data_IF_667153598352
#
_entry.id   IF_667153598352
#
_cell.length_a   1.000
_cell.length_b   1.000
_cell.length_c   1.000
_cell.angle_alpha   90.00
_cell.angle_beta   90.00
_cell.angle_gamma   90.00
#
_symmetry.space_group_name_H-M   'P 1'
#
loop_
_entity.id
_entity.type
_entity.pdbx_description
1 polymer ?
#
# COMPACT_ATOMS: atom_id res chain seq x y z
N UNK A 1 10.52 20.05 -0.66
CA UNK A 1 11.37 19.22 -1.57
C UNK A 1 10.47 18.77 -2.72
N UNK A 2 9.93 18.23 -3.67
CA UNK A 2 8.46 17.77 -4.19
C UNK A 2 9.33 15.97 -4.30
N UNK A 3 8.03 15.25 -3.75
CA UNK A 3 8.08 13.94 -3.34
C UNK A 3 7.50 13.55 -5.01
N UNK A 4 8.50 12.93 -5.57
CA UNK A 4 8.19 12.78 -7.09
C UNK A 4 7.53 11.45 -6.93
N UNK A 5 7.43 10.45 -6.25
CA UNK A 5 6.35 9.41 -6.53
C UNK A 5 4.68 10.06 -6.57
N UNK A 6 4.73 11.24 -5.47
CA UNK A 6 3.55 11.97 -5.28
C UNK A 6 3.36 12.32 -6.22
N UNK A 7 3.84 13.14 -6.79
CA UNK A 7 4.14 14.03 -8.17
C UNK A 7 3.68 12.85 -8.84
N UNK A 8 3.75 11.88 -9.56
CA UNK A 8 3.86 11.02 -10.38
C UNK A 8 2.59 10.28 -10.33
N UNK A 9 1.82 10.30 -9.11
CA UNK A 9 0.65 9.56 -8.56
C UNK A 9 -0.41 10.64 -8.90
N UNK A 10 -0.47 11.70 -8.81
CA UNK A 10 -1.33 12.70 -8.75
C UNK A 10 -1.03 13.10 -10.26
N UNK A 11 -0.01 13.11 -11.56
CA UNK A 11 -0.17 13.21 -12.61
C UNK A 11 -1.04 12.11 -13.12
N UNK A 12 -1.27 10.81 -12.67
CA UNK A 12 -1.64 9.86 -13.65
C UNK A 12 -3.28 9.94 -12.77
N UNK A 13 -3.17 10.66 -11.56
CA UNK A 13 -4.63 10.11 -11.36
C UNK A 13 -5.87 11.73 -11.76
N UNK A 14 -5.10 12.34 -12.37
CA UNK A 14 -5.37 13.76 -13.45
C UNK A 14 -6.40 13.16 -14.58
N UNK A 15 -6.44 11.88 -15.28
CA UNK A 15 -6.45 11.28 -16.05
C UNK A 15 -6.44 11.83 -17.67
N UNK A 16 -6.19 11.53 -18.44
CA UNK A 16 -6.05 11.46 -20.26
C UNK A 16 -5.12 12.57 -20.08
N UNK A 17 -3.93 11.87 -21.25
CA UNK A 17 -2.62 12.89 -21.61
C UNK A 17 -3.45 14.20 -22.21
N UNK A 18 -2.37 15.46 -21.29
CA UNK A 18 -2.92 16.66 -21.46
C UNK A 18 -1.92 17.30 -22.02
N UNK A 19 -2.03 18.84 -22.36
CA UNK A 19 -0.97 19.53 -22.56
C UNK A 19 0.28 19.94 -21.45
N UNK A 20 0.38 19.33 -20.98
CA UNK A 20 1.69 19.82 -19.77
C UNK A 20 2.18 18.25 -19.15
N UNK A 21 1.03 17.31 -19.77
CA UNK A 21 1.83 15.71 -19.26
C UNK A 21 1.74 14.65 -20.42
N UNK A 22 2.44 13.74 -20.38
CA UNK A 22 1.98 12.83 -21.43
C UNK A 22 2.72 11.35 -20.42
N UNK A 23 2.09 10.48 -20.74
CA UNK A 23 2.46 9.39 -20.34
C UNK A 23 3.25 7.62 -21.49
N UNK A 24 3.61 7.31 -21.66
CA UNK A 24 4.68 6.53 -22.40
C UNK A 24 4.58 4.80 -21.43
N UNK A 25 4.55 3.78 -22.16
CA UNK A 25 5.16 2.22 -22.21
C UNK A 25 6.42 1.98 -21.86
N UNK A 26 7.21 2.82 -23.07
CA UNK A 26 8.78 2.74 -22.90
C UNK A 26 8.73 4.07 -23.84
N UNK A 27 10.22 4.05 -23.78
CA UNK A 27 11.06 5.28 -24.78
C UNK A 27 12.20 4.41 -25.15
N UNK A 28 12.24 4.19 -26.53
CA UNK A 28 13.38 3.64 -27.25
C UNK A 28 14.35 5.14 -27.86
N UNK A 29 15.17 5.56 -27.34
CA UNK A 29 16.27 6.64 -28.30
C UNK A 29 16.98 5.94 -28.76
N UNK A 30 17.20 4.60 -28.83
CA UNK A 30 18.48 3.73 -29.63
C UNK A 30 18.23 3.81 -30.99
N UNK A 31 16.53 3.47 -31.59
CA UNK A 31 16.31 4.18 -33.11
C UNK A 31 15.99 5.75 -33.51
N UNK A 32 16.18 5.79 -35.07
CA UNK A 32 15.77 6.89 -35.62
C UNK A 32 14.71 7.59 -35.35
N UNK A 33 13.78 6.98 -35.53
CA UNK A 33 12.36 6.83 -35.28
C UNK A 33 11.30 7.43 -33.88
N UNK A 34 12.28 6.76 -32.49
CA UNK A 34 12.78 6.92 -31.67
C UNK A 34 12.87 8.06 -30.79
N UNK A 35 13.71 8.10 -31.33
CA UNK A 35 14.91 9.88 -31.08
C UNK A 35 13.50 10.73 -31.83
N UNK A 36 13.40 10.77 -32.97
CA UNK A 36 12.37 11.52 -33.49
C UNK A 36 11.16 11.79 -32.70
N UNK A 37 10.31 10.57 -32.28
CA UNK A 37 9.12 10.41 -31.43
C UNK A 37 9.14 11.37 -30.12
N UNK A 38 10.26 11.20 -29.91
CA UNK A 38 10.54 11.62 -27.96
C UNK A 38 11.08 13.09 -28.15
N UNK A 39 12.01 13.32 -29.09
CA UNK A 39 12.66 14.84 -29.46
C UNK A 39 11.23 15.79 -29.60
N UNK A 40 10.22 15.65 -30.78
CA UNK A 40 8.75 16.26 -30.73
C UNK A 40 7.87 16.59 -29.85
N UNK A 41 7.85 14.97 -28.97
CA UNK A 41 7.20 15.11 -27.73
C UNK A 41 7.63 16.56 -26.77
N UNK A 42 9.18 16.63 -26.35
CA UNK A 42 10.20 17.65 -25.46
C UNK A 42 9.49 18.95 -26.45
N UNK A 43 9.72 18.98 -27.50
CA UNK A 43 9.58 20.44 -28.12
C UNK A 43 8.47 20.81 -27.78
N UNK A 44 7.28 19.89 -28.39
CA UNK A 44 5.66 20.49 -27.81
C UNK A 44 5.08 20.48 -26.77
N UNK A 45 5.86 20.11 -25.94
CA UNK A 45 6.01 20.45 -24.05
C UNK A 45 6.19 21.32 -23.55
N UNK A 46 7.48 21.69 -23.87
CA UNK A 46 8.02 22.83 -23.83
C UNK A 46 7.91 24.43 -24.19
N UNK A 47 7.08 24.41 -25.68
CA UNK A 47 6.35 25.54 -26.16
C UNK A 47 4.64 25.01 -25.56
N UNK A 48 4.93 24.87 -25.45
CA UNK A 48 3.10 24.80 -25.31
C UNK A 48 3.40 25.15 -23.02
N UNK A 49 4.28 25.18 -22.62
CA UNK A 49 4.48 25.17 -21.17
C UNK A 49 5.15 26.30 -20.86
N UNK A 50 5.12 27.79 -21.37
CA UNK A 50 6.42 28.62 -20.93
C UNK A 50 6.51 28.96 -19.58
N UNK A 51 5.81 28.97 -18.70
CA UNK A 51 5.99 29.36 -16.99
C UNK A 51 5.57 27.84 -16.09
N UNK A 52 5.56 26.92 -16.79
CA UNK A 52 5.31 25.77 -16.13
C UNK A 52 6.26 24.58 -16.32
N UNK A 53 6.73 23.36 -15.25
CA UNK A 53 7.40 22.24 -15.69
C UNK A 53 6.45 21.51 -16.39
N UNK A 54 6.91 20.68 -17.28
CA UNK A 54 5.76 19.66 -18.29
C UNK A 54 6.63 17.95 -17.85
N UNK A 55 6.09 17.51 -18.13
CA UNK A 55 6.47 16.14 -17.05
C UNK A 55 6.11 14.71 -18.86
N UNK A 56 6.82 13.77 -19.01
CA UNK A 56 6.76 12.43 -19.75
C UNK A 56 6.61 11.70 -18.11
N UNK A 57 5.76 10.62 -17.67
CA UNK A 57 5.92 9.31 -17.38
C UNK A 57 6.22 7.98 -17.54
N UNK A 58 7.33 7.39 -17.83
CA UNK A 58 7.41 6.15 -18.66
C UNK A 58 7.59 5.07 -17.57
N UNK A 59 7.06 4.24 -18.36
CA UNK A 59 6.65 2.98 -17.53
C UNK A 59 5.42 2.67 -16.82
N UNK A 60 4.27 2.82 -18.28
CA UNK A 60 3.22 2.79 -17.45
C UNK A 60 2.03 3.16 -18.50
N UNK A 61 1.03 1.84 -18.70
CA UNK A 61 0.11 1.59 -19.36
C UNK A 61 -0.69 2.24 -20.00
N UNK A 62 -1.03 2.23 -21.37
CA UNK A 62 -2.18 3.91 -22.04
C UNK A 62 -3.29 3.25 -21.46
N UNK A 63 -4.29 2.18 -21.33
CA UNK A 63 -5.66 1.90 -21.16
C UNK A 63 -5.70 1.90 -19.43
N UNK A 64 -4.99 2.26 -18.95
CA UNK A 64 -5.79 1.58 -17.41
C UNK A 64 -4.74 2.86 -16.01
N UNK A 65 -3.78 3.52 -17.06
CA UNK A 65 -2.70 3.89 -15.91
C UNK A 65 -1.99 3.25 -15.24
N UNK A 66 -1.49 1.64 -15.10
CA UNK A 66 -1.05 0.57 -14.87
C UNK A 66 0.36 1.30 -14.56
N UNK A 67 1.13 0.97 -13.52
CA UNK A 67 2.48 0.81 -13.53
C UNK A 67 3.09 -0.18 -13.66
N UNK A 68 3.92 0.03 -14.66
CA UNK A 68 4.76 -1.32 -15.33
C UNK A 68 6.32 -1.66 -15.18
N UNK A 69 6.85 0.16 -15.07
CA UNK A 69 8.08 0.03 -14.85
C UNK A 69 8.45 -0.24 -16.04
N UNK A 70 10.01 0.25 -16.34
CA UNK A 70 11.30 0.23 -17.21
C UNK A 70 12.25 0.49 -16.52
N UNK A 71 13.69 -0.53 -17.29
CA UNK A 71 14.95 -0.59 -17.04
C UNK A 71 15.22 0.92 -16.57
N UNK A 72 16.50 0.80 -15.60
CA UNK A 72 17.14 2.39 -15.31
C UNK A 72 18.14 2.67 -16.87
N UNK A 73 17.45 4.05 -16.73
CA UNK A 73 18.03 4.55 -17.99
C UNK A 73 19.11 5.85 -17.62
N UNK A 74 20.14 6.27 -18.25
CA UNK A 74 21.44 7.30 -18.30
C UNK A 74 20.07 8.44 -18.68
N UNK A 75 19.97 9.53 -17.68
CA UNK A 75 19.84 11.11 -18.21
C UNK A 75 21.03 11.49 -19.30
N UNK A 76 22.02 11.22 -19.18
CA UNK A 76 22.94 12.13 -19.92
C UNK A 76 22.52 11.72 -22.10
N UNK A 77 21.67 10.18 -21.81
CA UNK A 77 21.58 9.93 -23.35
C UNK A 77 20.57 11.13 -23.64
N UNK A 78 19.40 11.44 -22.85
CA UNK A 78 18.48 11.88 -22.94
C UNK A 78 18.98 13.57 -23.11
N UNK A 79 19.88 14.14 -22.73
CA UNK A 79 20.61 15.72 -22.76
C UNK A 79 21.77 15.88 -23.69
N UNK A 80 22.10 14.67 -23.98
CA UNK A 80 23.19 14.60 -25.32
C UNK A 80 22.00 14.83 -26.84
N UNK A 81 21.01 14.05 -26.49
CA UNK A 81 20.26 14.00 -27.82
C UNK A 81 19.52 14.95 -27.89
N UNK A 82 18.74 15.98 -26.91
CA UNK A 82 18.22 17.29 -26.82
C UNK A 82 19.20 18.27 -27.67
N UNK A 83 20.58 18.68 -26.88
CA UNK A 83 21.49 19.16 -27.49
C UNK A 83 21.76 19.27 -28.38
N UNK A 84 22.16 18.20 -29.30
CA UNK A 84 22.00 17.57 -30.75
C UNK A 84 21.22 17.85 -31.75
N UNK A 85 20.12 18.54 -31.36
CA UNK A 85 18.79 18.34 -31.74
C UNK A 85 17.91 19.16 -32.00
N UNK A 86 17.81 19.96 -30.76
CA UNK A 86 16.98 21.06 -30.85
C UNK A 86 17.79 22.38 -30.75
N UNK A 87 17.14 23.61 -31.02
CA UNK A 87 17.47 24.82 -31.13
C UNK A 87 16.92 25.11 -29.78
N UNK A 88 17.30 26.17 -29.17
CA UNK A 88 16.93 26.78 -28.06
C UNK A 88 16.33 25.31 -26.97
N UNK A 89 17.25 24.51 -26.58
CA UNK A 89 16.93 23.08 -25.77
C UNK A 89 16.49 23.72 -24.38
N UNK A 90 15.16 23.07 -24.30
CA UNK A 90 14.76 23.39 -22.35
C UNK A 90 15.71 22.48 -21.77
N UNK A 91 15.65 23.08 -20.13
CA UNK A 91 16.25 21.83 -19.52
C UNK A 91 15.35 20.56 -19.32
N UNK A 92 15.60 19.65 -19.44
CA UNK A 92 15.31 18.45 -18.86
C UNK A 92 15.64 17.80 -18.03
N UNK A 93 15.38 16.61 -17.09
CA UNK A 93 16.06 16.05 -16.27
C UNK A 93 15.40 14.94 -16.47
N UNK A 94 15.92 13.66 -16.38
CA UNK A 94 15.38 12.08 -16.12
C UNK A 94 15.65 11.79 -15.27
N UNK A 95 14.73 11.32 -14.09
CA UNK A 95 14.93 10.77 -12.85
C UNK A 95 14.07 9.40 -13.18
N UNK A 96 15.54 7.96 -12.51
CA UNK A 96 14.42 6.80 -11.74
C UNK A 96 13.58 6.58 -10.89
N UNK A 97 12.66 6.82 -10.96
CA UNK A 97 12.06 6.92 -9.56
C UNK A 97 11.56 5.05 -9.44
N UNK A 98 12.24 4.69 -8.15
CA UNK A 98 11.43 3.31 -7.75
C UNK A 98 9.57 3.36 -7.29
N UNK A 99 9.57 2.18 -7.85
CA UNK A 99 7.75 2.42 -7.00
C UNK A 99 8.30 0.66 -6.04
N UNK A 100 7.66 0.74 -5.15
CA UNK A 100 6.98 -0.45 -3.83
C UNK A 100 6.48 -1.71 -4.79
N UNK A 101 5.97 -1.54 -5.40
CA UNK A 101 5.05 -2.72 -6.42
C UNK A 101 5.87 -3.29 -7.52
N UNK A 102 6.74 -2.38 -7.71
CA UNK A 102 7.94 -2.91 -8.51
C UNK A 102 8.87 -4.00 -8.46
N UNK A 103 9.28 -4.61 -9.29
CA UNK A 103 10.69 -5.51 -9.38
C UNK A 103 11.72 -4.69 -8.86
N UNK A 104 13.13 -4.98 -7.99
CA UNK A 104 13.94 -3.79 -7.77
C UNK A 104 15.02 -3.71 -8.99
N UNK A 105 14.71 -4.68 -10.71
CA UNK A 105 15.41 -4.05 -11.36
C UNK A 105 14.39 -2.87 -12.05
N UNK A 106 13.40 -2.82 -11.71
CA UNK A 106 12.30 -1.72 -12.71
C UNK A 106 12.19 -0.29 -11.84
N UNK A 107 11.83 0.77 -12.73
CA UNK A 107 11.97 2.11 -12.28
C UNK A 107 10.46 2.77 -12.84
N UNK A 108 10.44 3.65 -12.69
CA UNK A 108 9.32 4.63 -13.53
C UNK A 108 10.18 5.55 -13.20
N UNK A 109 10.10 6.06 -15.14
CA UNK A 109 11.21 7.23 -15.72
C UNK A 109 10.35 8.65 -15.41
N UNK A 110 11.03 9.62 -14.76
CA UNK A 110 10.11 10.56 -14.79
C UNK A 110 11.35 11.61 -15.97
N UNK A 111 10.58 12.29 -16.78
CA UNK A 111 11.10 13.66 -17.18
C UNK A 111 10.24 14.89 -16.68
N UNK A 112 11.57 15.48 -16.56
CA UNK A 112 10.48 16.90 -16.13
C UNK A 112 11.27 17.99 -17.02
N UNK A 113 10.44 19.17 -18.13
CA UNK A 113 10.47 19.63 -18.89
C UNK A 113 10.91 21.23 -18.45
N UNK A 114 11.77 21.72 -17.88
CA UNK A 114 11.50 23.13 -17.63
C UNK A 114 10.74 24.10 -18.33
N UNK A 115 10.23 25.19 -17.99
CA UNK A 115 10.12 26.13 -18.67
C UNK A 115 11.37 27.29 -19.20
N UNK A 116 10.59 27.44 -20.30
CA UNK A 116 11.90 28.50 -21.29
C UNK A 116 10.28 28.98 -22.20
N UNK A 117 11.09 30.77 -21.90
CA UNK A 117 10.49 31.97 -22.55
C UNK A 117 11.18 31.92 -24.57
N UNK A 118 11.85 31.23 -24.57
CA UNK A 118 11.49 30.76 -26.41
C UNK A 118 11.51 29.82 -26.81
N UNK A 119 10.92 30.22 -27.91
CA UNK A 119 10.12 29.08 -28.59
C UNK A 119 11.78 27.83 -28.90
N UNK A 120 11.49 26.38 -28.75
CA UNK A 120 12.21 24.93 -29.01
C UNK A 120 12.09 24.81 -30.44
N UNK A 121 12.66 24.64 -31.60
CA UNK A 121 12.74 23.93 -32.58
C UNK A 121 13.63 22.83 -32.97
N UNK A 122 13.17 21.77 -33.92
CA UNK A 122 14.06 21.02 -34.37
C UNK A 122 15.18 22.25 -35.05
N UNK A 123 16.96 21.28 -35.01
CA UNK A 123 18.01 22.22 -35.09
C UNK A 123 18.18 21.60 -36.82
N UNK A 124 17.57 19.95 -36.97
CA UNK A 124 18.11 19.36 -38.22
C UNK A 124 17.30 18.19 -38.32
N UNK A 125 17.24 17.81 -39.91
CA UNK A 125 16.00 16.82 -40.39
C UNK A 125 16.21 15.25 -39.05
N UNK A 126 14.97 14.78 -38.63
CA UNK A 126 14.83 13.83 -37.99
C UNK A 126 13.99 12.89 -38.33
N UNK A 127 14.17 12.04 -39.02
CA UNK A 127 13.28 11.03 -39.38
C UNK A 127 12.24 11.07 -40.76
N UNK A 128 11.05 11.79 -40.43
CA UNK A 128 10.12 12.25 -41.21
C UNK A 128 9.61 14.22 -40.61
N UNK A 129 10.74 14.39 -39.46
CA UNK A 129 10.58 16.13 -38.89
C UNK A 129 11.73 17.05 -39.64
N UNK A 130 11.26 17.99 -40.52
CA UNK A 130 12.50 19.02 -40.90
C UNK A 130 12.73 19.98 -39.95
N UNK A 131 14.21 20.13 -40.55
CA UNK A 131 14.59 21.41 -39.30
C UNK A 131 13.91 22.37 -39.67
N UNK A 132 13.91 23.12 -38.69
CA UNK A 132 13.41 24.35 -38.08
C UNK A 132 11.70 24.17 -38.12
N UNK A 133 11.33 23.09 -37.99
CA UNK A 133 10.05 22.56 -37.39
C UNK A 133 9.74 23.03 -35.80
N UNK A 134 8.79 23.48 -35.60
CA UNK A 134 7.97 23.76 -34.54
C UNK A 134 6.96 23.07 -33.86
N UNK A 135 6.74 22.24 -32.95
CA UNK A 135 5.30 21.70 -32.08
C UNK A 135 4.87 22.18 -30.83
N UNK A 136 3.73 22.51 -31.16
CA UNK A 136 2.94 22.59 -29.90
C UNK A 136 1.99 21.73 -29.25
N UNK A 137 1.17 21.30 -28.03
CA UNK A 137 0.66 20.24 -27.64
C UNK A 137 -0.30 21.07 -27.37
N UNK A 138 -1.67 20.36 -27.86
CA UNK A 138 -3.12 20.82 -28.00
C UNK A 138 -3.69 19.52 -27.22
N UNK A 139 -4.04 19.41 -26.27
CA UNK A 139 -4.74 18.15 -25.60
C UNK A 139 -3.76 17.28 -25.24
N UNK A 140 -3.63 15.67 -25.64
CA UNK A 140 -3.29 14.93 -25.95
C UNK A 140 -1.97 15.07 -27.41
N UNK A 141 -2.78 15.80 -28.32
CA UNK A 141 -1.78 16.12 -29.44
C UNK A 141 -0.66 16.39 -29.99
N UNK A 142 0.30 16.19 -30.60
CA UNK A 142 1.44 17.14 -30.87
C UNK A 142 1.09 17.62 -32.32
N UNK A 143 0.75 19.09 -32.76
CA UNK A 143 0.96 19.65 -34.11
C UNK A 143 2.03 20.88 -34.35
N UNK A 144 2.30 20.74 -35.21
CA UNK A 144 2.94 21.38 -35.95
C UNK A 144 2.72 22.80 -36.69
N UNK A 145 3.59 23.85 -36.07
CA UNK A 145 3.01 25.42 -36.39
C UNK A 145 3.55 25.93 -37.16
N UNK A 146 3.72 26.23 -37.70
CA UNK A 146 4.30 27.29 -39.20
C UNK A 146 3.97 29.12 -38.95
N UNK A 147 3.20 29.44 -38.37
CA UNK A 147 2.94 30.94 -38.51
C UNK A 147 2.25 31.29 -37.50
N UNK A 148 2.41 32.71 -37.12
CA UNK A 148 1.84 33.89 -35.50
C UNK A 148 1.83 32.76 -34.54
N UNK A 149 3.26 32.28 -34.04
CA UNK A 149 3.74 31.48 -32.61
C UNK A 149 3.25 32.58 -31.38
N UNK A 150 1.99 32.46 -30.39
CA UNK A 150 1.92 33.30 -29.69
C UNK A 150 1.84 32.25 -28.46
N UNK A 151 3.02 32.64 -27.37
CA UNK A 151 2.91 31.48 -26.38
C UNK A 151 1.82 31.70 -25.19
N UNK A 152 1.10 31.40 -25.01
CA UNK A 152 0.26 31.24 -24.09
C UNK A 152 0.28 30.57 -22.39
N UNK A 153 -0.10 31.11 -21.65
CA UNK A 153 0.04 30.20 -20.38
C UNK A 153 -1.29 29.57 -20.27
N UNK A 154 -1.48 28.96 -20.05
CA UNK A 154 -2.69 28.07 -19.73
C UNK A 154 -2.76 27.23 -18.55
N UNK A 155 -1.80 26.59 -18.17
CA UNK A 155 -1.30 25.42 -17.01
C UNK A 155 -0.70 25.89 -15.96
N UNK A 156 -0.24 26.98 -15.66
CA UNK A 156 0.48 27.17 -14.45
C UNK A 156 -0.25 27.16 -13.43
N UNK A 157 -1.46 27.45 -13.05
CA UNK A 157 -2.34 27.40 -11.81
C UNK A 157 -2.35 26.06 -11.75
N UNK A 158 -2.56 25.01 -12.30
CA UNK A 158 -3.03 23.79 -12.61
C UNK A 158 -1.83 22.55 -11.68
N UNK A 159 -0.47 22.90 -12.86
CA UNK A 159 0.52 22.49 -12.61
C UNK A 159 1.36 22.64 -11.16
N UNK A 160 1.07 24.01 -11.09
CA UNK A 160 1.41 24.41 -9.57
C UNK A 160 0.65 23.99 -8.53
N UNK A 161 -0.56 23.57 -8.79
CA UNK A 161 -1.37 23.12 -7.50
C UNK A 161 -0.67 21.41 -7.46
N UNK A 162 -0.55 20.57 -8.65
CA UNK A 162 -0.27 19.74 -8.32
C UNK A 162 0.88 19.17 -7.80
N UNK A 163 2.15 20.33 -8.40
CA UNK A 163 3.24 19.95 -7.58
C UNK A 163 3.02 20.35 -5.79
N UNK A 164 2.59 21.55 -5.49
CA UNK A 164 2.25 21.67 -4.31
C UNK A 164 1.59 20.63 -3.45
N UNK A 165 0.80 20.22 -4.14
CA UNK A 165 -0.02 18.63 -3.54
C UNK A 165 1.32 17.69 -3.10
N UNK A 166 1.91 17.57 -4.38
CA UNK A 166 3.50 16.50 -4.09
C UNK A 166 4.66 17.14 -3.65
N UNK A 167 4.31 17.80 -2.60
CA UNK A 167 5.94 18.54 -1.61
C UNK A 167 5.10 17.51 -0.64
N UNK A 168 6.40 16.76 0.36
CA UNK A 168 5.66 16.14 1.53
C UNK A 168 6.04 17.74 2.41
N UNK A 169 4.65 17.98 2.86
CA UNK A 169 4.66 19.26 3.95
C UNK A 169 4.59 18.63 4.85
N UNK A 170 6.18 18.91 5.33
CA UNK A 170 6.37 18.65 7.26
C UNK A 170 5.22 19.09 8.40
N UNK A 171 4.95 20.79 7.34
CA UNK A 171 3.42 20.75 8.32
C UNK A 171 2.25 19.65 8.66
N UNK A 172 2.35 19.17 7.22
CA UNK A 172 0.82 17.86 7.48
C UNK A 172 1.67 17.00 7.96
N UNK A 173 2.76 16.72 8.19
CA UNK A 173 3.02 15.60 8.79
C UNK A 173 3.29 15.76 10.06
N UNK A 174 3.67 16.80 10.94
CA UNK A 174 3.88 17.24 11.62
C UNK A 174 2.64 17.14 12.02
N UNK A 175 1.43 18.20 11.95
CA UNK A 175 0.16 18.02 12.23
C UNK A 175 -0.40 17.01 12.02
N UNK A 176 -0.01 15.55 11.63
CA UNK A 176 -0.65 14.05 11.17
C UNK A 176 -0.18 13.18 12.78
N UNK A 177 0.81 13.57 12.73
CA UNK A 177 1.78 13.05 13.99
C UNK A 177 1.20 14.09 15.58
N UNK A 178 0.85 15.25 15.70
CA UNK A 178 0.53 15.59 16.75
C UNK A 178 -0.88 14.96 16.52
N UNK A 179 -1.42 15.16 15.57
CA UNK A 179 -3.34 14.83 15.94
C UNK A 179 -3.18 13.22 16.04
N UNK A 180 -2.31 12.95 15.47
CA UNK A 180 -2.30 10.94 16.21
C UNK A 180 -1.65 10.59 17.93
N UNK A 181 -0.83 12.20 18.45
CA UNK A 181 -0.61 11.71 20.01
C UNK A 181 -1.88 12.50 20.81
N UNK A 182 -2.80 13.01 20.09
CA UNK A 182 -2.93 13.68 21.32
C UNK A 182 -5.09 13.14 20.85
N UNK A 183 -5.43 12.29 19.87
CA UNK A 183 -6.55 11.30 19.78
C UNK A 183 -6.31 10.44 20.51
N UNK A 184 -5.00 9.82 21.29
CA UNK A 184 -4.70 8.24 21.47
C UNK A 184 -4.14 8.83 22.77
N UNK A 185 -3.76 9.79 23.95
CA UNK A 185 -3.14 9.79 25.22
C UNK A 185 -3.45 8.78 25.74
N UNK A 186 -4.39 8.51 26.04
CA UNK A 186 -5.02 7.33 26.98
C UNK A 186 -4.18 5.97 26.36
N UNK A 187 -3.38 5.74 25.16
CA UNK A 187 -3.18 4.36 24.45
C UNK A 187 -1.98 4.69 24.78
N UNK A 188 -0.67 5.45 25.23
CA UNK A 188 0.57 5.59 25.09
C UNK A 188 0.81 5.96 23.83
N UNK A 189 0.74 6.61 22.91
CA UNK A 189 1.18 6.93 21.74
C UNK A 189 2.41 7.48 21.58
N UNK A 190 3.06 6.58 20.19
CA UNK A 190 4.35 6.59 19.83
C UNK A 190 4.53 6.91 18.56
N UNK A 191 5.79 7.61 17.92
CA UNK A 191 5.92 7.74 16.68
C UNK A 191 7.96 7.22 16.73
N UNK A 192 7.73 6.58 15.33
CA UNK A 192 9.22 6.28 14.98
C UNK A 192 9.36 6.89 13.61
N UNK A 193 10.41 7.35 13.33
CA UNK A 193 11.06 7.91 11.89
C UNK A 193 11.96 6.82 11.81
N UNK A 194 11.48 6.26 10.04
CA UNK A 194 12.72 5.11 9.87
C UNK A 194 13.11 6.14 8.54
N UNK A 195 14.37 5.24 8.12
CA UNK A 195 15.02 5.88 6.77
C UNK A 195 15.29 7.51 6.65
N UNK A 196 15.07 8.56 7.86
CA UNK A 196 14.23 9.74 7.52
C UNK A 196 13.34 10.32 6.94
N UNK A 197 12.38 9.41 6.07
CA UNK A 197 11.23 9.86 5.57
C UNK A 197 10.47 9.28 6.12
N UNK A 198 9.82 7.84 6.69
CA UNK A 198 9.06 7.62 7.18
C UNK A 198 8.19 7.58 8.38
N UNK A 199 7.43 8.55 8.70
CA UNK A 199 6.91 8.82 10.46
C UNK A 199 5.56 7.80 10.38
N UNK A 200 6.52 6.65 11.34
CA UNK A 200 5.37 5.67 11.72
C UNK A 200 4.58 6.14 13.04
N UNK A 201 3.16 6.11 13.72
CA UNK A 201 3.05 6.20 14.81
C UNK A 201 2.29 5.28 14.88
N UNK A 202 2.19 4.79 16.46
CA UNK A 202 1.30 3.77 17.27
C UNK A 202 1.08 3.79 18.12
N UNK A 203 0.48 3.53 18.72
CA UNK A 203 -0.34 3.42 20.37
C UNK A 203 -1.10 1.89 20.60
N UNK A 204 -1.12 1.39 21.74
CA UNK A 204 -1.91 0.62 22.35
C UNK A 204 -2.10 0.25 23.47
N UNK A 205 -2.85 -0.66 24.22
CA UNK A 205 -3.23 -0.83 25.46
C UNK A 205 -2.13 -1.71 25.99
N UNK A 206 -1.12 -1.56 26.90
CA UNK A 206 0.05 -2.59 27.30
C UNK A 206 -1.15 -3.39 28.67
N UNK A 207 -0.64 -5.33 28.20
CA UNK A 207 -0.72 -5.88 28.99
C UNK A 207 0.16 -6.87 29.56
N UNK A 208 0.47 -7.15 30.85
CA UNK A 208 1.73 -8.17 31.04
C UNK A 208 0.57 -9.44 31.62
N UNK A 209 1.91 -10.59 30.54
CA UNK A 209 0.98 -11.71 30.71
C UNK A 209 2.51 -12.54 31.36
N UNK A 210 2.70 -13.04 32.14
CA UNK A 210 3.50 -14.24 32.60
C UNK A 210 5.21 -13.74 32.04
N UNK A 211 5.04 -12.22 32.55
CA UNK A 211 6.35 -11.73 32.31
C UNK A 211 6.53 -10.96 30.56
N UNK A 212 5.87 -11.25 29.76
CA UNK A 212 5.75 -10.92 28.37
C UNK A 212 4.63 -9.94 28.15
N UNK A 213 5.06 -8.70 27.24
CA UNK A 213 4.16 -7.61 27.46
C UNK A 213 3.36 -8.05 26.13
N UNK A 214 1.94 -7.84 25.64
CA UNK A 214 1.44 -7.74 24.64
C UNK A 214 0.67 -6.32 24.43
N UNK A 215 -0.03 -6.02 23.78
CA UNK A 215 -0.63 -5.14 23.27
C UNK A 215 -1.86 -5.46 22.68
N UNK A 216 -3.42 -4.73 23.26
CA UNK A 216 -4.47 -4.86 22.30
C UNK A 216 -4.90 -3.56 22.27
N UNK A 217 -6.13 -3.45 21.17
CA UNK A 217 -6.63 -1.77 21.11
C UNK A 217 -5.20 -1.22 20.34
N UNK A 218 -5.33 -1.46 19.65
CA UNK A 218 -3.17 -0.82 18.51
C UNK A 218 -3.84 -0.11 17.55
N UNK A 219 -3.90 0.95 17.43
CA UNK A 219 -3.29 1.79 16.20
C UNK A 219 -2.08 1.57 15.52
N UNK A 220 -2.12 2.04 14.36
CA UNK A 220 -0.58 2.13 13.93
C UNK A 220 -0.94 2.76 12.07
N UNK A 221 -0.02 4.05 12.08
CA UNK A 221 -0.45 4.72 10.81
C UNK A 221 1.02 5.61 10.20
N UNK A 222 1.18 5.06 9.24
CA UNK A 222 1.94 5.57 8.47
C UNK A 222 1.90 6.86 8.05
N UNK A 223 1.98 8.05 8.78
CA UNK A 223 1.38 9.33 8.46
C UNK A 223 1.77 10.03 6.93
N UNK A 224 3.17 9.69 6.51
CA UNK A 224 3.15 10.34 5.21
C UNK A 224 2.79 9.47 3.98
N UNK A 225 1.98 8.01 4.12
CA UNK A 225 1.89 7.12 3.04
C UNK A 225 0.37 6.91 3.49
N UNK A 226 -0.43 7.69 4.36
CA UNK A 226 -1.64 7.19 4.82
C UNK A 226 -2.17 5.60 4.98
N UNK A 227 -1.17 4.55 5.58
CA UNK A 227 -1.68 3.80 5.66
C UNK A 227 -1.99 3.16 6.98
N UNK A 228 -3.16 2.74 7.50
CA UNK A 228 -3.71 2.26 8.64
C UNK A 228 -3.89 1.04 8.68
N UNK A 229 -3.23 0.50 10.30
CA UNK A 229 -3.58 -0.97 10.80
C UNK A 229 -4.31 -0.56 11.84
N UNK A 230 -5.28 -1.71 12.22
CA UNK A 230 -6.07 -1.63 13.36
C UNK A 230 -5.67 -2.71 13.92
N UNK A 231 -6.03 -3.22 15.57
CA UNK A 231 -6.14 -3.83 16.20
C UNK A 231 -7.21 -3.71 17.04
N UNK A 232 -8.23 -4.85 17.36
CA UNK A 232 -9.19 -4.47 18.56
C UNK A 232 -9.00 -4.81 19.40
N UNK A 233 -9.60 -4.56 21.14
CA UNK A 233 -9.49 -4.82 22.29
C UNK A 233 -9.59 -6.39 21.86
N UNK A 234 -9.70 -7.24 21.45
CA UNK A 234 -9.70 -8.81 22.01
C UNK A 234 -8.46 -9.02 21.22
N UNK A 235 -8.07 -8.12 20.48
CA UNK A 235 -6.60 -9.07 19.75
C UNK A 235 -5.47 -8.48 20.46
N UNK A 236 -4.38 -9.74 20.53
CA UNK A 236 -3.50 -9.50 21.39
C UNK A 236 -2.28 -9.41 20.40
N UNK A 237 -1.27 -8.78 20.66
CA UNK A 237 -0.38 -8.15 19.57
C UNK A 237 0.92 -8.14 20.27
N UNK A 238 2.01 -8.42 19.74
CA UNK A 238 3.58 -7.66 20.08
C UNK A 238 4.04 -6.94 18.85
N UNK A 239 4.77 -5.91 19.66
CA UNK A 239 5.23 -4.66 18.68
C UNK A 239 6.92 -4.94 18.31
N UNK A 240 7.72 -4.91 17.99
CA UNK A 240 8.79 -4.60 17.84
C UNK A 240 9.44 -3.90 16.41
N UNK A 241 10.45 -2.98 16.52
CA UNK A 241 11.44 -2.43 15.57
C UNK A 241 12.57 -2.59 15.66
N UNK A 242 13.23 -2.55 14.58
CA UNK A 242 14.48 -2.17 14.20
C UNK A 242 15.04 -0.98 13.57
N UNK A 243 15.88 -0.43 12.75
CA UNK A 243 16.51 0.53 12.44
C UNK A 243 15.43 0.22 10.42
N UNK A 244 14.95 -0.26 10.15
CA UNK A 244 14.55 -1.09 8.86
C UNK A 244 13.22 -1.63 8.98
N UNK A 245 12.83 -2.16 9.78
CA UNK A 245 11.85 -2.67 10.18
C UNK A 245 10.90 -2.22 11.15
N UNK A 246 9.44 -2.46 10.73
CA UNK A 246 8.67 -2.59 11.74
C UNK A 246 7.60 -3.75 11.71
N UNK A 247 7.42 -4.96 12.76
CA UNK A 247 7.35 -6.28 12.68
C UNK A 247 6.33 -5.93 14.16
N UNK A 248 5.15 -6.77 13.71
CA UNK A 248 3.55 -6.80 14.35
C UNK A 248 3.47 -8.14 14.04
N UNK A 249 3.85 -8.89 15.67
CA UNK A 249 2.96 -10.65 15.71
C UNK A 249 1.58 -10.43 16.67
N UNK A 250 0.36 -10.94 15.43
CA UNK A 250 -0.40 -11.42 16.57
C UNK A 250 -0.71 -12.67 16.69
N UNK A 251 -1.19 -12.94 18.48
CA UNK A 251 -1.40 -13.84 19.33
C UNK A 251 -2.92 -14.54 19.14
N UNK A 252 -3.14 -15.76 19.47
CA UNK A 252 -4.45 -16.37 19.24
C UNK A 252 -3.99 -17.06 20.64
N UNK A 253 -5.90 -16.94 21.94
CA UNK A 253 -5.40 -17.55 22.78
C UNK A 253 -6.18 -19.00 22.60
N UNK A 254 -5.56 -19.83 22.79
CA UNK A 254 -6.13 -21.22 22.61
C UNK A 254 -5.55 -22.31 23.70
N UNK A 255 -6.97 -23.23 24.09
CA UNK A 255 -6.37 -23.97 25.55
C UNK A 255 -7.54 -25.15 25.40
N UNK A 256 -7.79 -26.04 26.20
CA UNK A 256 -8.69 -26.68 26.55
C UNK A 256 -8.66 -26.36 28.07
N UNK A 257 -10.64 -26.45 28.22
CA UNK A 257 -10.82 -26.27 29.73
C UNK A 257 -10.26 -25.10 30.25
N UNK A 258 -9.64 -24.84 31.40
CA UNK A 258 -9.12 -23.54 31.92
C UNK A 258 -7.29 -23.11 31.55
N UNK A 259 -7.24 -23.96 30.54
CA UNK A 259 -5.45 -24.39 30.38
C UNK A 259 -5.29 -23.56 29.59
N UNK A 260 -4.96 -22.44 29.29
CA UNK A 260 -4.86 -21.43 27.86
C UNK A 260 -3.54 -21.09 27.86
N UNK A 261 -2.82 -21.17 26.27
CA UNK A 261 -1.60 -20.37 26.06
C UNK A 261 -1.85 -19.55 24.58
N UNK A 262 -1.06 -18.43 24.63
CA UNK A 262 -0.82 -17.52 23.68
C UNK A 262 0.07 -18.47 22.37
N UNK A 263 -0.70 -18.20 21.41
CA UNK A 263 0.01 -18.99 19.98
C UNK A 263 0.00 -17.08 19.20
N UNK A 264 1.42 -17.75 18.52
CA UNK A 264 1.29 -16.80 17.42
C UNK A 264 0.52 -17.40 16.04
N UNK A 265 -0.18 -16.16 16.02
CA UNK A 265 -1.03 -16.39 14.65
C UNK A 265 -0.50 -15.91 13.02
N UNK A 266 -0.10 -14.65 13.47
CA UNK A 266 -0.04 -13.70 11.90
C UNK A 266 1.37 -13.02 12.17
N UNK A 267 2.50 -13.01 11.55
CA UNK A 267 3.11 -11.51 11.49
C UNK A 267 3.44 -10.95 10.06
N UNK A 268 3.45 -9.52 10.33
CA UNK A 268 3.10 -8.44 9.65
C UNK A 268 4.71 -7.73 9.80
N UNK A 269 5.65 -7.10 8.61
CA UNK A 269 6.57 -6.90 8.70
C UNK A 269 6.82 -5.79 7.54
N UNK A 270 6.81 -4.08 8.40
CA UNK A 270 6.82 -3.10 7.73
C UNK A 270 8.53 -2.93 6.90
N UNK A 271 8.65 -3.22 5.86
CA UNK A 271 10.55 -3.14 6.05
C UNK A 271 10.35 -1.94 5.19
N UNK A 272 11.56 -0.80 5.21
CA UNK A 272 11.45 0.37 4.83
C UNK A 272 12.94 0.18 4.14
N UNK A 273 13.05 0.64 3.34
CA UNK A 273 14.26 0.63 2.17
C UNK A 273 15.41 2.52 2.16
N UNK A 274 16.14 2.64 1.99
CA UNK A 274 17.19 3.43 1.74
C UNK A 274 16.66 4.63 0.51
N UNK A 275 16.16 3.74 -0.51
CA UNK A 275 15.50 4.63 -1.59
C UNK A 275 14.04 5.28 -1.59
N UNK A 276 13.66 5.10 -0.50
CA UNK A 276 12.34 5.76 0.38
C UNK A 276 11.55 4.96 -0.47
N UNK A 277 11.14 3.79 -0.44
CA UNK A 277 10.53 2.63 -0.58
C UNK A 277 9.97 1.88 0.84
N UNK A 278 8.71 1.26 0.97
CA UNK A 278 8.61 0.34 2.31
C UNK A 278 7.39 -1.01 1.66
N UNK A 279 7.67 -2.20 2.27
CA UNK A 279 7.10 -3.38 1.68
C UNK A 279 5.82 -3.81 2.96
N UNK A 280 5.46 -4.14 2.38
CA UNK A 280 4.21 -4.86 3.86
C UNK A 280 4.29 -6.54 3.83
N UNK A 281 4.80 -6.83 3.98
CA UNK A 281 4.59 -8.20 4.04
C UNK A 281 4.04 -9.02 5.28
N UNK A 282 3.36 -10.22 4.87
CA UNK A 282 2.62 -10.52 6.17
C UNK A 282 2.28 -12.60 5.80
N UNK A 283 2.80 -12.81 6.39
CA UNK A 283 3.41 -14.12 7.16
C UNK A 283 2.35 -14.90 7.67
N UNK A 284 1.88 -16.12 7.75
CA UNK A 284 0.89 -16.87 8.49
C UNK A 284 2.00 -18.06 9.01
N UNK A 285 2.42 -17.78 10.69
CA UNK A 285 3.16 -18.37 11.46
C UNK A 285 2.86 -19.19 12.18
N UNK A 286 1.65 -19.34 12.21
CA UNK A 286 0.24 -20.42 13.01
C UNK A 286 0.68 -21.67 12.94
N UNK A 287 1.44 -22.06 14.21
CA UNK A 287 1.61 -23.66 14.62
C UNK A 287 0.51 -24.01 15.72
N UNK A 288 -0.54 -24.64 15.18
CA UNK A 288 -1.52 -25.68 15.92
C UNK A 288 -1.72 -26.21 17.27
N UNK A 289 -1.95 -25.90 18.43
CA UNK A 289 -1.39 -26.87 19.41
C UNK A 289 -2.19 -28.39 19.27
N UNK A 290 -1.32 -28.98 19.60
CA UNK A 290 -1.63 -30.51 19.71
C UNK A 290 -1.73 -30.99 21.10
N UNK A 291 -2.88 -32.04 21.08
CA UNK A 291 -3.24 -32.47 22.38
C UNK A 291 -3.95 -33.99 22.16
N UNK A 292 -3.40 -34.30 23.28
CA UNK A 292 -4.08 -36.17 23.62
C UNK A 292 -5.46 -36.02 23.04
N UNK A 293 -5.25 -37.59 21.50
CA UNK A 293 -6.68 -37.46 21.29
C UNK A 293 -7.81 -38.10 21.93
N UNK A 294 -7.40 -38.92 22.84
CA UNK A 294 -8.40 -39.47 23.57
C UNK A 294 -8.96 -38.11 24.62
N UNK A 295 -8.32 -37.21 25.01
CA UNK A 295 -8.86 -35.91 25.84
C UNK A 295 -10.02 -35.49 24.58
N UNK A 296 -9.17 -35.01 23.51
CA UNK A 296 -10.50 -34.37 22.38
C UNK A 296 -11.52 -35.48 21.74
N UNK A 297 -11.50 -36.68 22.00
CA UNK A 297 -12.68 -37.36 21.92
C UNK A 297 -13.47 -37.18 22.68
N UNK A 298 -13.26 -36.96 24.45
CA UNK A 298 -13.79 -36.81 25.45
C UNK A 298 -14.82 -35.22 25.28
N UNK A 299 -14.16 -34.05 24.87
CA UNK A 299 -14.38 -33.09 24.72
C UNK A 299 -15.37 -33.27 23.20
N UNK A 300 -14.88 -33.76 22.38
CA UNK A 300 -15.87 -33.42 20.88
C UNK A 300 -16.97 -34.27 21.39
N UNK A 301 -17.60 -35.01 22.13
CA UNK A 301 -18.66 -35.57 22.33
C UNK A 301 -19.52 -35.17 23.30
N UNK A 302 -18.83 -34.69 24.49
CA UNK A 302 -19.30 -33.37 25.04
C UNK A 302 -19.86 -31.93 24.43
N UNK A 303 -18.96 -31.28 23.69
CA UNK A 303 -19.60 -30.62 22.79
C UNK A 303 -20.63 -30.64 21.62
N UNK A 304 -20.28 -32.27 21.24
CA UNK A 304 -21.79 -32.36 20.81
C UNK A 304 -23.37 -32.55 20.90
N UNK A 305 -22.99 -33.00 22.43
CA UNK A 305 -24.09 -33.31 23.14
C UNK A 305 -24.52 -31.90 23.56
N UNK A 306 -23.59 -31.21 23.90
CA UNK A 306 -24.04 -29.67 23.49
C UNK A 306 -25.39 -28.85 22.55
N UNK A 307 -24.07 -29.26 21.71
CA UNK A 307 -25.35 -28.74 20.14
C UNK A 307 -26.71 -29.18 19.87
N UNK A 308 -26.84 -31.12 20.33
CA UNK A 308 -27.87 -31.31 20.25
C UNK A 308 -28.68 -30.64 21.29
N UNK A 309 -28.27 -30.34 22.34
CA UNK A 309 -29.56 -29.51 23.57
C UNK A 309 -29.49 -28.13 23.01
N UNK A 310 -28.84 -27.45 22.38
CA UNK A 310 -28.93 -25.68 22.06
C UNK A 310 -30.15 -26.48 21.04
N UNK A 311 -29.36 -27.20 19.73
CA UNK A 311 -30.95 -27.36 18.93
C UNK A 311 -32.12 -27.15 19.21
N UNK A 312 -32.69 -28.46 20.18
CA UNK A 312 -33.62 -28.82 21.22
C UNK A 312 -34.43 -27.96 21.76
N UNK A 313 -33.50 -26.38 22.40
CA UNK A 313 -33.62 -25.81 23.51
C UNK A 313 -34.01 -26.63 25.02
N UNK A 314 -32.86 -27.61 24.96
CA UNK A 314 -32.93 -28.07 26.45
C UNK A 314 -32.06 -27.31 27.23
N UNK A 315 -33.00 -26.67 28.82
CA UNK A 315 -31.61 -26.66 29.73
C UNK A 315 -30.24 -27.23 29.80
N UNK A 316 -29.14 -26.45 30.04
CA UNK A 316 -27.90 -26.80 30.32
C UNK A 316 -27.80 -27.42 31.93
N UNK A 317 -26.88 -28.27 32.44
CA UNK A 317 -26.55 -28.34 33.40
C UNK A 317 -25.25 -27.43 33.64
N UNK A 318 -24.87 -27.19 34.88
CA UNK A 318 -23.86 -25.87 35.09
C UNK A 318 -22.91 -26.08 34.65
N UNK A 319 -22.37 -27.16 34.51
CA UNK A 319 -21.08 -27.86 34.17
C UNK A 319 -21.06 -27.27 32.41
N UNK A 320 -22.01 -27.90 31.36
CA UNK A 320 -22.04 -27.95 29.91
C UNK A 320 -22.47 -26.22 29.97
N UNK A 321 -22.98 -25.67 31.06
CA UNK A 321 -22.83 -23.77 30.72
C UNK A 321 -21.62 -23.02 30.49
N UNK A 322 -21.06 -23.94 31.59
CA UNK A 322 -19.37 -23.58 31.96
C UNK A 322 -18.38 -24.09 30.44
N UNK A 323 -19.13 -25.03 29.94
CA UNK A 323 -18.11 -26.00 28.77
C UNK A 323 -18.52 -25.04 26.86
N UNK A 324 -19.78 -24.94 27.70
CA UNK A 324 -20.48 -23.64 25.80
C UNK A 324 -19.35 -22.49 26.05
N UNK A 325 -19.08 -21.55 26.47
CA UNK A 325 -18.18 -20.82 26.51
C UNK A 325 -17.14 -21.09 25.86
N UNK A 326 -16.66 -22.21 25.74
CA UNK A 326 -15.33 -22.68 24.74
C UNK A 326 -15.79 -23.63 23.67
N UNK A 327 -17.20 -23.46 23.42
CA UNK A 327 -17.72 -24.36 22.32
C UNK A 327 -16.82 -24.32 21.09
N UNK A 328 -17.05 -23.11 20.43
CA UNK A 328 -16.61 -22.80 19.40
C UNK A 328 -15.03 -22.88 19.40
N UNK A 329 -13.76 -22.55 20.17
CA UNK A 329 -12.94 -22.43 19.98
C UNK A 329 -12.56 -24.04 20.41
N UNK A 330 -13.22 -24.83 21.09
CA UNK A 330 -12.78 -26.52 21.52
C UNK A 330 -13.53 -27.03 20.38
N UNK A 331 -14.12 -27.10 18.89
CA UNK A 331 -14.89 -27.36 17.85
C UNK A 331 -13.35 -27.41 16.91
N UNK A 332 -12.87 -25.81 17.17
CA UNK A 332 -11.59 -25.29 16.36
C UNK A 332 -10.46 -26.14 16.57
N UNK A 333 -10.24 -26.37 17.87
CA UNK A 333 -8.83 -27.17 18.13
C UNK A 333 -9.08 -28.59 18.23
N UNK A 334 -10.30 -28.85 17.87
CA UNK A 334 -10.55 -30.57 17.60
C UNK A 334 -10.32 -30.90 16.05
N UNK A 335 -10.59 -29.57 15.20
CA UNK A 335 -10.45 -29.57 14.12
C UNK A 335 -9.20 -29.78 13.58
N UNK A 336 -8.16 -29.13 14.50
CA UNK A 336 -6.60 -28.32 14.12
C UNK A 336 -5.71 -29.49 14.08
N UNK A 337 -6.60 -30.85 15.26
CA UNK A 337 -6.40 -31.85 15.19
C UNK A 337 -6.74 -33.30 14.65
N UNK A 338 -7.10 -33.06 13.68
CA UNK A 338 -7.20 -33.86 12.89
C UNK A 338 -9.33 -34.69 12.97
N UNK A 339 -9.86 -33.82 13.76
CA UNK A 339 -11.11 -34.23 13.30
C UNK A 339 -12.13 -33.39 12.62
N UNK A 340 -11.84 -33.99 11.35
CA UNK A 340 -12.50 -32.80 9.85
C UNK A 340 -13.88 -32.67 10.16
N UNK A 341 -15.12 -33.76 10.61
CA UNK A 341 -16.46 -32.99 11.14
C UNK A 341 -16.43 -31.80 12.35
N UNK A 342 -15.64 -31.96 12.87
CA UNK A 342 -16.02 -30.76 13.54
C UNK A 342 -15.73 -29.05 13.41
N UNK A 343 -15.63 -29.15 12.03
CA UNK A 343 -15.75 -27.77 11.31
C UNK A 343 -17.11 -27.95 10.93
N UNK A 344 -17.44 -28.93 10.29
CA UNK A 344 -19.12 -29.26 9.93
C UNK A 344 -19.90 -28.52 11.17
N UNK A 345 -19.76 -29.03 12.23
CA UNK A 345 -20.06 -28.65 13.82
C UNK A 345 -19.79 -27.44 13.86
N UNK A 346 -19.03 -26.65 14.10
CA UNK A 346 -18.45 -24.97 14.23
C UNK A 346 -19.15 -24.40 13.12
N UNK A 347 -19.59 -24.97 12.00
CA UNK A 347 -20.73 -23.57 11.20
C UNK A 347 -22.12 -24.21 11.43
N UNK A 348 -22.10 -25.10 11.71
CA UNK A 348 -24.04 -25.58 12.32
C UNK A 348 -24.19 -24.91 13.70
N UNK A 349 -23.22 -24.65 14.57
CA UNK A 349 -23.51 -23.64 15.98
C UNK A 349 -24.24 -22.44 15.76
N UNK A 350 -23.75 -21.86 15.03
CA UNK A 350 -23.66 -20.36 14.14
C UNK A 350 -25.23 -19.50 14.65
N UNK A 351 -26.16 -20.51 14.02
CA UNK A 351 -27.25 -19.98 14.47
C UNK A 351 -28.13 -19.77 16.20
N UNK A 352 -27.64 -21.01 16.32
CA UNK A 352 -27.81 -21.66 18.27
C UNK A 352 -27.06 -20.10 18.69
N UNK A 353 -25.69 -19.99 18.84
CA UNK A 353 -25.11 -18.88 19.61
C UNK A 353 -25.48 -17.78 19.23
N UNK A 354 -25.59 -17.40 18.07
CA UNK A 354 -26.68 -15.90 18.10
C UNK A 354 -27.74 -15.54 19.03
N UNK A 355 -28.67 -16.64 18.76
CA UNK A 355 -29.83 -17.11 19.55
C UNK A 355 -29.65 -16.85 21.15
N UNK A 356 -28.64 -17.45 21.62
CA UNK A 356 -28.91 -17.47 22.70
C UNK A 356 -27.83 -16.66 23.34
N UNK A 357 -26.92 -15.95 23.16
CA UNK A 357 -25.86 -14.85 23.59
C UNK A 357 -24.99 -14.48 22.58
N UNK A 358 -25.61 -13.43 23.20
CA UNK A 358 -24.16 -11.95 22.01
C UNK A 358 -22.70 -12.49 22.47
N UNK A 359 -22.32 -12.41 23.66
CA UNK A 359 -21.02 -13.06 23.94
C UNK A 359 -20.50 -14.03 23.28
N UNK A 360 -21.10 -14.99 23.52
CA UNK A 360 -21.12 -16.35 22.85
C UNK A 360 -20.71 -16.52 21.49
N UNK A 361 -21.66 -15.89 20.36
CA UNK A 361 -21.85 -15.38 19.41
C UNK A 361 -20.92 -14.27 19.07
N UNK A 362 -19.82 -13.94 19.74
CA UNK A 362 -18.56 -12.90 19.32
C UNK A 362 -17.16 -13.85 19.40
N UNK A 363 -17.53 -14.57 20.61
CA UNK A 363 -16.40 -15.41 20.54
C UNK A 363 -16.52 -16.51 19.44
N UNK A 364 -17.04 -16.89 18.89
CA UNK A 364 -17.70 -17.71 17.89
C UNK A 364 -17.08 -17.12 16.57
N UNK A 365 -17.36 -15.72 16.28
CA UNK A 365 -17.00 -14.75 15.09
C UNK A 365 -15.56 -15.16 15.14
N UNK A 366 -14.57 -14.72 16.56
CA UNK A 366 -13.54 -14.58 16.72
C UNK A 366 -12.91 -16.36 16.06
N UNK A 367 -13.53 -16.92 16.93
CA UNK A 367 -12.72 -18.45 16.12
C UNK A 367 -12.98 -18.70 14.46
N UNK A 368 -14.04 -17.85 13.87
CA UNK A 368 -14.00 -18.30 12.55
C UNK A 368 -13.01 -17.32 11.59
N UNK A 369 -12.49 -16.58 12.75
CA UNK A 369 -11.27 -15.35 11.79
C UNK A 369 -9.84 -16.29 12.22
N UNK A 370 -9.49 -16.68 13.43
CA UNK A 370 -8.70 -17.46 12.96
C UNK A 370 -8.68 -18.89 12.37
N UNK A 371 -9.84 -19.45 11.61
CA UNK A 371 -10.00 -20.60 10.67
C UNK A 371 -9.97 -19.72 9.36
N UNK A 372 -10.76 -18.59 9.21
CA UNK A 372 -10.32 -17.92 7.89
C UNK A 372 -8.93 -17.65 7.52
N UNK A 373 -7.95 -16.75 8.52
CA UNK A 373 -6.59 -16.90 8.01
C UNK A 373 -5.90 -17.82 7.86
N UNK A 374 -6.44 -19.07 8.71
CA UNK A 374 -5.24 -20.67 8.33
C UNK A 374 -5.56 -20.93 7.63
N UNK A 375 -6.62 -21.00 6.48
CA UNK A 375 -7.26 -21.51 5.49
C UNK A 375 -7.17 -20.44 3.87
N UNK A 376 -6.71 -19.42 4.43
CA UNK A 376 -6.32 -18.11 2.83
C UNK A 376 -5.29 -17.87 2.88
N UNK A 377 -3.97 -18.50 3.74
CA UNK A 377 -2.65 -18.32 3.91
C UNK A 377 -2.17 -19.36 3.22
#
# INVERSE_FOLDING_TARGET
MINKRLLIKHLLAHNDENSFYDKKRKIDISQKEGKAKFLKHVCALSNSNPKNNSYIVIGVEDTDNEIIGVDFFDDSKIQNLINAYLNNPPIVQYENIPFPHLPDDKVVGLVTIRPLDSITALKKNIWKYYGGSVFFRDGSISMPKVFDIEIEDVNSKIVAAIENNAQNNIELTLDGVFDFMNKRQDFSPQYKVFKEYFVLCWSGYKKYVKNELFFSRVDIELINEQVRLFYSALDEVSISYTEDSFIIIEYVKLGLYQSHKYYKLEEKIIHFENNASYSIEVNLVFEPPQFDKKVLHHIYNSNNSILEKLKKTITLSQSESQDLKNLAASYLICYLNGFEIALQKLEEIKPHLKSYNLELYYSYKETMRILRKVKYS
#
